data_IF_246003520651
#
_entry.id   IF_246003520651
#
_cell.length_a   1.000
_cell.length_b   1.000
_cell.length_c   1.000
_cell.angle_alpha   90.00
_cell.angle_beta   90.00
_cell.angle_gamma   90.00
#
_symmetry.space_group_name_H-M   'P 1'
#
loop_
_entity.id
_entity.type
_entity.pdbx_description
1 polymer ?
#
# COMPACT_ATOMS: atom_id res chain seq x y z
N UNK A 1 -23.74 25.63 -7.33
CA UNK A 1 -22.96 25.33 -6.31
C UNK A 1 -21.24 25.50 -6.81
N UNK A 2 -20.69 26.29 -6.74
CA UNK A 2 -19.28 26.75 -6.79
C UNK A 2 -18.68 25.96 -5.62
N UNK A 3 -18.52 24.69 -5.97
CA UNK A 3 -17.58 24.09 -4.93
C UNK A 3 -16.47 24.18 -5.45
N UNK A 4 -15.52 25.28 -4.71
CA UNK A 4 -14.09 25.44 -4.97
C UNK A 4 -13.35 25.36 -3.68
N UNK A 5 -13.64 23.99 -4.09
CA UNK A 5 -12.27 22.79 -4.12
C UNK A 5 -11.34 23.72 -4.77
N UNK A 6 -10.27 24.92 -3.99
CA UNK A 6 -8.80 25.41 -4.14
C UNK A 6 -8.46 24.27 -4.83
N UNK A 7 -7.77 24.10 -5.51
CA UNK A 7 -6.88 23.37 -6.67
C UNK A 7 -5.57 23.83 -5.56
N UNK A 8 -5.63 22.50 -4.36
CA UNK A 8 -4.34 22.39 -4.06
C UNK A 8 -3.40 21.36 -4.96
N UNK A 9 -2.55 21.59 -5.52
CA UNK A 9 -2.04 20.79 -5.98
C UNK A 9 -0.86 19.73 -5.17
N UNK A 10 -1.86 19.36 -4.23
CA UNK A 10 -1.22 17.61 -3.43
C UNK A 10 -0.89 16.70 -4.74
N UNK A 11 0.23 15.91 -4.53
CA UNK A 11 0.82 15.25 -5.26
C UNK A 11 -0.39 13.81 -5.47
N UNK A 12 -1.54 13.81 -4.69
CA UNK A 12 -2.63 13.02 -4.83
C UNK A 12 -3.86 13.54 -6.16
N UNK A 13 -4.17 14.94 -6.21
CA UNK A 13 -4.78 15.44 -7.23
C UNK A 13 -4.07 15.31 -8.23
N UNK A 14 -2.34 15.23 -8.24
CA UNK A 14 -2.01 15.16 -9.63
C UNK A 14 -1.87 14.07 -10.32
N UNK A 15 -1.40 12.99 -9.07
CA UNK A 15 -1.24 11.43 -9.52
C UNK A 15 -2.87 11.16 -10.15
N UNK A 16 -3.62 10.73 -9.34
CA UNK A 16 -5.63 11.01 -9.53
C UNK A 16 -5.72 11.25 -11.10
N UNK A 17 -5.19 12.06 -11.67
CA UNK A 17 -5.17 12.99 -12.80
C UNK A 17 -4.63 12.31 -14.05
N UNK A 18 -3.34 11.57 -13.75
CA UNK A 18 -2.26 11.24 -14.67
C UNK A 18 -3.03 9.43 -14.80
N UNK A 19 -3.28 8.82 -13.57
CA UNK A 19 -3.71 7.94 -13.21
C UNK A 19 -5.27 7.14 -14.11
N UNK A 20 -5.81 8.14 -13.80
CA UNK A 20 -7.30 8.13 -13.99
C UNK A 20 -8.44 7.52 -12.76
N UNK A 21 -7.40 7.02 -11.99
CA UNK A 21 -7.87 6.42 -10.85
C UNK A 21 -7.25 6.44 -9.40
N UNK A 22 -7.87 6.64 -8.44
CA UNK A 22 -7.41 6.93 -7.10
C UNK A 22 -6.33 6.19 -6.78
N UNK A 23 -5.07 6.92 -6.52
CA UNK A 23 -3.67 5.88 -6.68
C UNK A 23 -3.52 5.59 -5.24
N UNK A 24 -4.10 5.88 -4.11
CA UNK A 24 -4.21 5.64 -2.68
C UNK A 24 -5.68 5.02 -2.32
N UNK A 25 -6.53 4.37 -3.33
CA UNK A 25 -7.57 3.63 -2.64
C UNK A 25 -6.80 2.05 -2.87
N UNK A 26 -6.71 0.72 -1.95
CA UNK A 26 -5.88 -0.40 -1.98
C UNK A 26 -7.15 -1.31 -2.97
N UNK A 27 -6.71 -1.67 -3.45
CA UNK A 27 -7.21 -2.86 -4.33
C UNK A 27 -7.65 -4.12 -3.86
N UNK A 28 -6.97 -4.30 -2.87
CA UNK A 28 -7.26 -5.41 -2.00
C UNK A 28 -8.82 -5.77 -1.08
N UNK A 29 -8.01 -4.09 -0.17
CA UNK A 29 -9.23 -3.73 0.93
C UNK A 29 -9.98 -3.15 0.83
N UNK A 30 -10.03 -1.69 -0.43
CA UNK A 30 -10.78 -0.92 -0.26
C UNK A 30 -10.46 0.44 0.16
N UNK A 31 -9.65 0.26 1.53
CA UNK A 31 -8.97 1.27 2.19
C UNK A 31 -8.04 2.36 1.79
N UNK A 32 -7.60 4.06 2.36
CA UNK A 32 -7.26 4.72 1.44
C UNK A 32 -5.63 4.43 1.92
N UNK A 33 -4.80 4.49 1.53
CA UNK A 33 -3.46 4.44 2.11
C UNK A 33 -2.93 5.45 2.47
N UNK A 34 -1.73 5.53 2.78
CA UNK A 34 -1.20 7.14 3.06
C UNK A 34 0.36 7.07 2.27
N UNK A 35 0.46 8.24 1.51
CA UNK A 35 1.49 8.64 0.94
C UNK A 35 2.90 9.04 1.81
N UNK A 36 3.52 7.65 2.17
CA UNK A 36 4.57 8.02 3.23
C UNK A 36 5.96 8.39 2.66
N UNK A 37 6.12 8.93 1.28
CA UNK A 37 7.24 9.52 0.71
C UNK A 37 7.77 8.75 -0.36
N UNK A 38 7.92 9.87 -1.57
CA UNK A 38 8.97 9.05 -2.73
C UNK A 38 9.94 7.95 -2.14
N UNK A 39 10.14 6.72 -2.36
CA UNK A 39 11.82 6.26 -2.35
C UNK A 39 12.44 5.87 -3.58
N UNK A 40 13.61 6.27 -3.60
CA UNK A 40 15.03 6.17 -4.41
C UNK A 40 14.79 4.46 -4.51
N UNK A 41 14.80 4.34 -6.37
CA UNK A 41 14.09 3.39 -6.78
C UNK A 41 15.17 2.07 -6.25
N UNK A 42 14.74 1.14 -5.29
CA UNK A 42 14.17 -0.53 -5.84
C UNK A 42 12.91 -0.57 -6.33
N UNK A 43 13.29 -1.22 -7.21
CA UNK A 43 12.32 -2.20 -8.38
C UNK A 43 10.99 -2.35 -7.31
N UNK A 44 9.17 -1.43 -7.84
CA UNK A 44 8.19 -2.02 -7.31
C UNK A 44 8.29 -3.42 -6.73
N UNK A 45 8.31 -4.40 -7.46
CA UNK A 45 8.70 -5.88 -7.15
C UNK A 45 9.46 -6.17 -6.45
N UNK A 46 10.40 -5.37 -5.97
CA UNK A 46 11.26 -5.82 -4.31
C UNK A 46 10.82 -5.18 -3.21
N UNK A 47 10.35 -4.32 -2.96
CA UNK A 47 9.31 -3.76 -2.48
C UNK A 47 8.12 -4.73 -2.05
N UNK A 48 7.74 -5.06 -2.82
CA UNK A 48 6.62 -6.39 -3.29
C UNK A 48 7.26 -7.21 -2.39
N UNK A 49 8.38 -8.04 -2.31
CA UNK A 49 8.46 -9.00 -2.39
C UNK A 49 9.41 -9.17 -0.66
N UNK A 50 9.86 -7.93 -0.40
CA UNK A 50 9.89 -7.47 0.93
C UNK A 50 9.00 -7.94 1.99
N UNK A 51 7.68 -7.10 1.70
CA UNK A 51 6.42 -6.97 2.23
C UNK A 51 5.76 -8.14 1.98
N UNK A 52 5.79 -9.11 0.99
CA UNK A 52 5.52 -10.44 1.26
C UNK A 52 5.72 -11.32 2.00
N UNK A 53 7.60 -11.29 2.31
CA UNK A 53 8.55 -11.74 3.14
C UNK A 53 8.06 -11.72 4.50
N UNK A 54 7.53 -10.22 4.65
CA UNK A 54 7.43 -10.16 6.22
C UNK A 54 6.07 -10.50 6.47
N UNK A 55 5.10 -10.88 5.86
CA UNK A 55 4.07 -11.30 5.86
C UNK A 55 3.83 -12.91 6.31
N UNK A 56 5.03 -13.21 5.41
CA UNK A 56 4.47 -15.09 5.53
C UNK A 56 5.72 -15.28 6.71
N UNK A 57 6.74 -14.32 7.18
CA UNK A 57 7.42 -14.27 8.36
C UNK A 57 6.70 -13.95 9.33
N UNK A 58 5.29 -13.57 9.57
CA UNK A 58 4.99 -13.43 10.52
C UNK A 58 3.48 -14.91 10.85
N UNK A 59 3.68 -15.16 9.55
CA UNK A 59 2.10 -16.21 9.64
C UNK A 59 2.96 -17.37 10.31
N UNK A 60 4.26 -17.53 9.48
CA UNK A 60 4.91 -18.83 10.48
C UNK A 60 5.30 -18.51 12.10
N UNK A 61 5.47 -17.37 12.58
CA UNK A 61 5.56 -16.96 13.76
C UNK A 61 4.56 -16.98 14.18
N UNK A 62 3.42 -17.46 14.04
CA UNK A 62 1.74 -17.89 14.29
C UNK A 62 1.44 -18.80 13.98
N UNK A 63 2.14 -19.93 13.83
CA UNK A 63 1.85 -21.20 13.32
C UNK A 63 1.93 -21.66 14.93
N UNK A 64 0.95 -22.39 15.45
CA UNK A 64 1.31 -22.89 16.70
C UNK A 64 2.56 -24.41 16.19
N UNK A 65 3.42 -24.71 17.45
CA UNK A 65 4.83 -25.20 17.21
C UNK A 65 3.77 -26.91 16.89
N UNK A 66 4.66 -27.45 15.62
CA UNK A 66 4.21 -28.70 15.26
C UNK A 66 4.52 -29.84 16.64
N UNK A 67 4.41 -29.06 17.51
CA UNK A 67 4.54 -30.05 19.31
C UNK A 67 3.55 -30.76 19.80
N UNK A 68 2.45 -30.65 18.69
CA UNK A 68 0.88 -31.57 19.12
C UNK A 68 0.62 -32.63 18.51
N UNK A 69 1.86 -33.50 18.36
CA UNK A 69 1.17 -34.97 17.69
C UNK A 69 1.78 -35.55 19.04
N UNK A 70 0.93 -35.91 19.75
CA UNK A 70 0.72 -36.89 20.60
C UNK A 70 0.23 -38.59 19.79
#
# INVERSE_FOLDING_TARGET
MNDGAELTLTFEVLMKAFLGTDPYQCILCGDRLRFAGPQAGTHATELLSERLYGVEKKRWLRMPALDQCA
#
